data_IF_544869242000
#
_entry.id   IF_544869242000
#
_cell.length_a   1.000
_cell.length_b   1.000
_cell.length_c   1.000
_cell.angle_alpha   90.00
_cell.angle_beta   90.00
_cell.angle_gamma   90.00
#
_symmetry.space_group_name_H-M   'P 1'
#
loop_
_entity.id
_entity.type
_entity.pdbx_description
1 polymer ?
#
# COMPACT_ATOMS: atom_id res chain seq x y z
N UNK A 1 -27.63 -7.46 -8.96
CA UNK A 1 -27.16 -8.10 -7.56
C UNK A 1 -25.88 -7.54 -7.81
N UNK A 2 -25.14 -6.36 -7.36
CA UNK A 2 -24.13 -6.10 -7.46
C UNK A 2 -23.45 -5.66 -6.04
N UNK A 3 -24.35 -5.92 -5.00
CA UNK A 3 -24.09 -5.88 -3.46
C UNK A 3 -23.09 -6.50 -2.64
N UNK A 4 -23.49 -7.74 -2.77
CA UNK A 4 -22.36 -8.51 -2.06
C UNK A 4 -20.73 -8.08 -2.20
N UNK A 5 -20.42 -8.05 -3.34
CA UNK A 5 -19.51 -7.73 -3.57
C UNK A 5 -18.62 -6.60 -2.99
N UNK A 6 -19.49 -5.29 -3.47
CA UNK A 6 -19.07 -4.07 -2.91
C UNK A 6 -18.93 -4.02 -1.12
N UNK A 7 -19.99 -4.88 -1.01
CA UNK A 7 -19.93 -4.87 0.81
C UNK A 7 -18.54 -5.89 0.90
N UNK A 8 -18.03 -6.68 0.91
CA UNK A 8 -16.91 -7.40 1.20
C UNK A 8 -15.49 -6.70 0.66
N UNK A 9 -15.62 -5.53 -0.29
CA UNK A 9 -14.62 -4.66 -0.53
C UNK A 9 -14.83 -3.46 0.37
N UNK A 10 -15.60 -3.36 1.35
CA UNK A 10 -15.87 -2.02 1.99
C UNK A 10 -15.45 -2.39 3.61
N UNK A 11 -15.68 -3.81 3.95
CA UNK A 11 -14.98 -4.75 4.98
C UNK A 11 -13.66 -5.06 5.11
N UNK A 12 -12.94 -5.40 3.58
CA UNK A 12 -11.56 -5.69 3.40
C UNK A 12 -10.71 -3.75 3.28
N UNK A 13 -11.30 -2.81 2.59
CA UNK A 13 -10.64 -1.71 2.69
C UNK A 13 -10.05 -1.55 4.38
N UNK A 14 -10.45 -1.45 5.40
CA UNK A 14 -9.92 -1.54 6.67
C UNK A 14 -8.18 -1.90 6.45
N UNK A 15 -8.61 -3.40 6.08
CA UNK A 15 -7.82 -4.28 6.37
C UNK A 15 -6.35 -4.21 5.48
N UNK A 16 -7.00 -3.74 4.01
CA UNK A 16 -6.13 -3.24 2.91
C UNK A 16 -5.43 -2.14 3.40
N UNK A 17 -5.80 -1.07 3.80
CA UNK A 17 -5.64 0.23 3.56
C UNK A 17 -4.67 0.10 5.57
N UNK A 18 -4.90 -0.87 6.19
CA UNK A 18 -3.86 -1.10 7.71
C UNK A 18 -2.74 -1.96 7.22
N UNK A 19 -3.07 -3.06 6.13
CA UNK A 19 -1.81 -3.96 5.66
C UNK A 19 -0.97 -3.21 4.18
N UNK A 20 -1.54 -2.58 3.48
CA UNK A 20 -0.20 -1.61 2.64
C UNK A 20 -0.25 -0.22 3.27
N UNK A 21 -0.55 0.69 4.44
CA UNK A 21 -0.14 1.43 5.00
C UNK A 21 0.91 1.04 6.03
N UNK A 22 0.32 -0.04 6.67
CA UNK A 22 2.15 -0.54 7.51
C UNK A 22 3.10 -1.14 6.60
N UNK A 23 2.86 -1.51 5.48
CA UNK A 23 4.30 -2.08 4.94
C UNK A 23 4.57 -1.00 3.97
N UNK A 24 3.89 0.04 3.61
CA UNK A 24 4.60 1.49 3.45
C UNK A 24 5.01 1.92 4.60
N UNK A 25 4.72 2.13 5.63
CA UNK A 25 5.64 2.92 6.80
C UNK A 25 6.83 1.77 7.43
N UNK A 26 6.44 0.80 6.82
CA UNK A 26 7.81 -0.38 7.20
C UNK A 26 8.77 0.08 6.31
N UNK A 27 8.34 -0.23 5.11
CA UNK A 27 9.23 0.50 3.89
C UNK A 27 10.02 1.43 4.03
N UNK A 28 9.36 2.10 4.53
CA UNK A 28 10.26 4.01 4.23
C UNK A 28 10.68 3.68 5.72
N UNK A 29 10.68 3.15 7.09
CA UNK A 29 11.45 3.18 8.11
C UNK A 29 12.54 2.66 7.93
N UNK A 30 12.69 1.61 7.14
CA UNK A 30 13.78 0.74 7.06
C UNK A 30 14.46 0.67 6.01
N UNK A 31 14.81 2.02 4.81
CA UNK A 31 14.80 3.18 4.23
C UNK A 31 15.64 3.98 4.79
N UNK A 32 14.83 4.47 5.96
CA UNK A 32 15.52 5.67 6.67
C UNK A 32 16.54 5.41 7.73
N UNK A 33 16.42 3.87 8.07
CA UNK A 33 16.90 3.38 9.19
C UNK A 33 18.63 2.45 8.46
N UNK A 34 18.56 2.34 7.38
CA UNK A 34 19.25 1.59 6.14
C UNK A 34 20.03 2.95 6.35
N UNK A 35 19.24 3.79 5.37
CA UNK A 35 19.86 5.30 5.01
C UNK A 35 20.88 5.73 6.16
N UNK A 36 20.19 6.12 7.70
CA UNK A 36 21.00 6.78 8.51
C UNK A 36 22.21 6.11 8.74
N UNK A 37 21.91 4.62 8.79
CA UNK A 37 23.09 3.69 8.94
C UNK A 37 24.48 3.59 7.95
N UNK A 38 23.99 4.89 7.17
CA UNK A 38 25.32 4.39 5.72
C UNK A 38 25.37 3.04 5.11
N UNK A 39 24.75 2.10 5.79
CA UNK A 39 25.20 1.09 4.34
C UNK A 39 25.24 0.90 3.27
N UNK A 40 26.46 0.73 2.79
CA UNK A 40 26.86 0.92 1.12
C UNK A 40 26.51 -0.05 0.30
N UNK A 41 25.36 -1.55 0.52
CA UNK A 41 24.48 -2.17 -0.11
C UNK A 41 23.05 -2.20 -0.36
N UNK A 42 22.33 -1.26 1.09
CA UNK A 42 21.33 -1.64 0.77
C UNK A 42 20.30 -0.47 -0.42
N UNK A 43 19.40 -1.65 -1.32
CA UNK A 43 18.90 -0.65 -2.49
C UNK A 43 17.78 -0.03 -2.06
N UNK A 44 18.06 0.94 -1.28
CA UNK A 44 16.74 2.05 -0.91
C UNK A 44 16.39 2.57 -1.85
N UNK A 45 16.29 2.74 -3.06
CA UNK A 45 15.48 3.42 -4.14
C UNK A 45 14.63 1.96 -4.45
N UNK A 46 14.45 0.79 -4.02
CA UNK A 46 13.79 0.01 -4.55
C UNK A 46 12.84 -0.43 -3.61
N UNK A 47 13.23 -0.61 -2.04
CA UNK A 47 12.20 -0.40 -1.16
C UNK A 47 11.31 0.90 -0.84
N UNK A 48 11.64 2.02 -1.28
CA UNK A 48 10.88 2.71 -2.03
C UNK A 48 9.81 2.70 -3.14
N UNK A 49 10.33 2.59 -4.21
CA UNK A 49 10.14 2.13 -5.05
C UNK A 49 8.57 0.88 -5.32
N UNK A 50 8.40 -0.04 -3.97
CA UNK A 50 7.86 -1.04 -4.02
C UNK A 50 7.11 -0.77 -3.11
N UNK A 51 7.29 0.09 -2.01
CA UNK A 51 6.36 1.06 -0.84
C UNK A 51 5.10 1.89 -1.93
N UNK A 52 5.70 2.89 -2.77
CA UNK A 52 5.14 3.84 -3.80
C UNK A 52 4.04 2.61 -4.57
N UNK A 53 4.84 1.34 -5.01
CA UNK A 53 3.57 0.55 -5.59
C UNK A 53 2.62 0.00 -4.77
N UNK A 54 3.18 -0.48 -3.85
CA UNK A 54 1.70 -0.84 -2.97
C UNK A 54 0.57 0.29 -2.98
N UNK A 55 1.23 1.61 -2.56
CA UNK A 55 0.12 2.71 -2.18
C UNK A 55 -0.59 3.24 -3.75
N UNK A 56 0.13 3.02 -4.61
CA UNK A 56 -0.65 3.33 -5.67
C UNK A 56 -1.50 2.00 -6.08
N UNK A 57 -1.12 0.55 -6.03
CA UNK A 57 -2.74 -0.37 -6.22
C UNK A 57 -3.34 -0.15 -5.29
N UNK A 58 -3.40 0.17 -3.80
CA UNK A 58 -3.94 0.70 -3.07
C UNK A 58 -5.54 1.87 -3.74
N UNK A 59 -4.92 2.94 -4.36
CA UNK A 59 -5.51 3.62 -5.07
C UNK A 59 -6.27 3.48 -6.16
N UNK A 60 -5.81 2.41 -6.88
CA UNK A 60 -6.57 1.99 -8.13
C UNK A 60 -6.74 0.51 -7.77
N UNK A 61 -7.53 -0.18 -6.22
CA UNK A 61 -8.50 -0.48 -5.75
C UNK A 61 -9.84 0.08 -5.37
N UNK A 62 -9.46 0.93 -4.76
CA UNK A 62 -10.31 2.20 -4.20
C UNK A 62 -11.06 3.09 -5.35
N UNK A 63 -10.17 3.00 -6.17
CA UNK A 63 -10.70 4.06 -7.30
C UNK A 63 -11.33 2.81 -8.23
N UNK A 64 -11.47 1.66 -8.67
CA UNK A 64 -12.03 0.50 -9.36
C UNK A 64 -13.29 0.58 -8.16
N UNK A 65 -13.70 0.45 -7.04
CA UNK A 65 -14.54 0.11 -5.95
C UNK A 65 -15.54 1.36 -5.93
N UNK A 66 -14.93 2.76 -6.65
CA UNK A 66 -16.13 4.17 -6.86
C UNK A 66 -16.42 3.79 -7.93
N UNK A 67 -15.97 3.32 -8.78
CA UNK A 67 -16.07 3.10 -10.68
C UNK A 67 -17.63 2.24 -10.84
N UNK A 68 -17.10 1.35 -10.04
CA UNK A 68 -18.11 0.10 -9.77
C UNK A 68 -19.32 0.43 -9.06
N UNK A 69 -19.03 1.52 -8.26
CA UNK A 69 -20.26 1.22 -7.23
C UNK A 69 -21.47 2.66 -7.64
N UNK A 70 -20.90 3.83 -8.36
CA UNK A 70 -21.55 4.05 -9.35
C UNK A 70 -22.66 3.38 -10.03
#
# INVERSE_FOLDING_TARGET
MRIPAVMLLVILEPIVAFACGALALLGVLTTLFFALLHVPHFPTGTMLAVSIGFALILVLYEGLIRVLSD
#
